data_IF_556432338273
#
_entry.id   IF_556432338273
#
_cell.length_a   1.000
_cell.length_b   1.000
_cell.length_c   1.000
_cell.angle_alpha   90.00
_cell.angle_beta   90.00
_cell.angle_gamma   90.00
#
_symmetry.space_group_name_H-M   'P 1'
#
loop_
_entity.id
_entity.type
_entity.pdbx_description
1 polymer ?
#
# COMPACT_ATOMS: atom_id res chain seq x y z
N UNK A 1 -15.01 -17.97 -5.69
CA UNK A 1 -14.70 -17.56 -5.38
C UNK A 1 -14.15 -15.99 -5.34
N UNK A 2 -14.38 -14.70 -5.19
CA UNK A 2 -13.82 -13.82 -5.88
C UNK A 2 -12.54 -13.33 -4.58
N UNK A 3 -11.36 -13.25 -4.95
CA UNK A 3 -9.79 -13.06 -4.06
C UNK A 3 -9.91 -11.78 -3.76
N UNK A 4 -10.32 -10.16 -4.73
CA UNK A 4 -10.39 -9.21 -4.43
C UNK A 4 -10.99 -8.72 -2.81
N UNK A 5 -12.48 -9.50 -2.92
CA UNK A 5 -13.06 -9.18 -1.93
C UNK A 5 -12.88 -9.76 -0.68
N UNK A 6 -12.43 -11.26 -0.93
CA UNK A 6 -12.09 -11.67 0.16
C UNK A 6 -10.96 -11.30 0.82
N UNK A 7 -10.08 -10.46 -0.21
CA UNK A 7 -9.03 -9.69 0.62
C UNK A 7 -9.39 -8.52 1.68
N UNK A 8 -10.47 -8.07 0.94
CA UNK A 8 -10.84 -6.67 1.41
C UNK A 8 -12.25 -7.41 2.91
N UNK A 9 -12.56 -8.05 2.77
CA UNK A 9 -13.43 -8.73 4.21
C UNK A 9 -12.33 -8.97 5.38
N UNK A 10 -11.15 -9.46 4.89
CA UNK A 10 -10.31 -10.02 5.94
C UNK A 10 -9.54 -8.81 6.36
N UNK A 11 -9.15 -7.80 5.58
CA UNK A 11 -8.87 -6.38 6.56
C UNK A 11 -10.33 -5.66 6.91
N UNK A 12 -10.92 -5.54 6.88
CA UNK A 12 -12.08 -5.22 7.88
C UNK A 12 -12.65 -5.77 8.49
N UNK A 13 -12.21 -7.34 8.72
CA UNK A 13 -12.45 -8.11 10.24
C UNK A 13 -11.02 -7.68 10.75
N UNK A 14 -10.38 -7.43 10.53
CA UNK A 14 -8.94 -7.09 11.08
C UNK A 14 -9.00 -5.71 11.54
N UNK A 15 -9.66 -4.88 11.37
CA UNK A 15 -9.63 -3.52 11.80
C UNK A 15 -9.48 -2.31 10.85
N UNK A 16 -9.15 -2.57 9.43
CA UNK A 16 -8.82 -1.72 9.10
C UNK A 16 -9.64 -0.64 8.47
N UNK A 17 -9.16 0.25 8.84
CA UNK A 17 -10.42 1.40 8.96
C UNK A 17 -10.36 2.75 8.21
N UNK A 18 -8.87 2.98 7.32
CA UNK A 18 -8.49 3.71 6.64
C UNK A 18 -7.69 3.03 5.89
N UNK A 19 -7.66 3.49 3.96
CA UNK A 19 -7.35 2.69 3.08
C UNK A 19 -6.84 4.01 2.40
N UNK A 20 -5.04 4.21 1.83
CA UNK A 20 -4.62 4.94 0.93
C UNK A 20 -4.41 4.38 -0.32
N UNK A 21 -4.23 4.29 -1.48
CA UNK A 21 -3.69 4.08 -2.93
C UNK A 21 -3.23 4.45 -3.57
N UNK A 22 -2.37 4.12 -4.46
CA UNK A 22 -1.92 4.50 -5.44
C UNK A 22 -2.38 3.47 -6.75
N UNK A 23 -3.11 4.34 -7.67
CA UNK A 23 -3.44 3.30 -8.88
C UNK A 23 -2.76 2.19 -9.29
N UNK A 24 -2.81 1.05 -9.02
CA UNK A 24 -2.04 -0.30 -10.20
C UNK A 24 -2.49 -1.10 -10.64
N UNK A 25 -2.56 -1.90 -11.59
CA UNK A 25 -3.00 -2.87 -12.57
C UNK A 25 -3.72 -3.88 -11.81
N UNK A 26 -2.01 -4.05 -11.21
CA UNK A 26 -2.39 -5.94 -10.68
C UNK A 26 -3.50 -5.76 -9.07
N UNK A 27 -3.86 -4.72 -8.51
CA UNK A 27 -4.28 -4.68 -7.28
C UNK A 27 -5.75 -3.91 -7.63
N UNK A 28 -6.37 -3.60 -9.18
CA UNK A 28 -7.29 -2.53 -9.69
C UNK A 28 -8.74 -3.63 -8.81
N UNK A 29 -8.67 -4.72 -8.72
CA UNK A 29 -10.24 -5.33 -8.23
C UNK A 29 -10.41 -5.28 -6.52
N UNK A 30 -8.78 -5.11 -6.15
CA UNK A 30 -8.92 -5.22 -4.56
C UNK A 30 -9.37 -3.20 -4.06
N UNK A 31 -8.51 -2.73 -5.30
CA UNK A 31 -9.02 -1.22 -5.20
C UNK A 31 -10.34 -0.77 -5.05
N UNK A 32 -11.00 -1.42 -6.33
CA UNK A 32 -12.55 -1.35 -6.56
C UNK A 32 -13.14 -2.22 -4.62
N UNK A 33 -12.77 -2.55 -4.72
CA UNK A 33 -13.58 -3.48 -3.57
C UNK A 33 -13.28 -2.44 -2.29
N UNK A 34 -12.29 -2.12 -2.00
CA UNK A 34 -12.24 -0.93 -1.02
C UNK A 34 -13.06 0.19 -1.31
N UNK A 35 -13.07 0.60 -2.30
CA UNK A 35 -14.25 2.21 -2.69
C UNK A 35 -15.56 1.63 -2.33
N UNK A 36 -15.67 0.34 -2.78
CA UNK A 36 -17.59 0.22 -2.12
C UNK A 36 -17.21 -0.12 -0.85
N UNK A 37 -16.87 0.30 -0.04
CA UNK A 37 -16.79 -0.87 1.75
C UNK A 37 -16.84 0.94 2.69
N UNK A 38 -18.53 0.29 3.06
CA UNK A 38 -18.28 2.03 4.04
C UNK A 38 -17.52 1.63 5.32
N UNK A 39 -16.97 0.61 5.42
CA UNK A 39 -16.40 0.38 7.08
C UNK A 39 -15.30 0.98 6.57
N UNK A 40 -14.90 1.26 5.48
CA UNK A 40 -13.19 2.00 5.12
C UNK A 40 -13.19 3.21 4.52
N UNK A 41 -12.53 3.85 5.40
CA UNK A 41 -12.32 5.69 5.01
C UNK A 41 -11.74 5.52 3.78
N UNK A 42 -11.08 5.65 2.85
CA UNK A 42 -10.69 5.80 1.08
C UNK A 42 -10.31 6.84 0.59
N UNK A 43 -9.08 7.14 0.92
CA UNK A 43 -8.03 8.16 -0.18
C UNK A 43 -7.36 8.08 -1.18
N UNK A 44 -7.58 7.99 -2.41
CA UNK A 44 -6.41 8.10 -3.30
C UNK A 44 -5.60 9.02 -3.35
N UNK A 45 -4.12 8.63 -3.49
CA UNK A 45 -2.82 9.48 -3.19
C UNK A 45 -2.08 9.58 -4.45
N UNK A 46 -1.64 10.62 -4.84
CA UNK A 46 -1.19 11.09 -6.55
C UNK A 46 0.17 10.53 -6.37
N UNK A 47 1.12 10.06 -4.74
CA UNK A 47 2.32 9.44 -4.72
C UNK A 47 2.51 8.73 -3.62
N UNK A 48 3.42 7.81 -3.18
CA UNK A 48 3.17 6.89 -2.12
C UNK A 48 3.53 7.24 -0.81
N UNK A 49 4.49 8.04 -0.82
CA UNK A 49 5.01 8.89 0.37
C UNK A 49 4.07 10.54 0.46
N UNK A 50 2.92 10.35 -0.23
CA UNK A 50 1.89 11.31 0.02
C UNK A 50 1.10 10.67 0.93
N UNK A 51 0.66 9.01 0.08
CA UNK A 51 -0.05 8.42 1.01
C UNK A 51 0.43 7.89 2.43
N UNK A 52 1.78 7.71 2.54
CA UNK A 52 1.94 7.34 3.90
C UNK A 52 1.76 8.34 4.87
N UNK A 53 2.16 10.10 4.75
CA UNK A 53 2.10 10.71 5.54
C UNK A 53 0.26 11.17 5.58
N UNK A 54 -0.41 10.18 4.93
CA UNK A 54 -1.86 10.15 5.03
C UNK A 54 -2.45 9.13 6.36
N UNK A 55 -1.42 8.20 6.08
CA UNK A 55 -2.13 6.63 6.47
C UNK A 55 -1.41 7.18 8.07
N UNK A 56 -0.55 8.05 8.53
CA UNK A 56 0.74 8.39 9.73
C UNK A 56 -0.65 9.76 10.36
N UNK A 57 -1.04 10.47 9.55
CA UNK A 57 -1.96 11.22 10.06
C UNK A 57 -3.18 10.48 10.71
N UNK A 58 -3.94 9.14 9.91
CA UNK A 58 -4.99 9.07 10.26
C UNK A 58 -4.83 7.69 11.50
N UNK A 59 -3.43 7.41 11.58
CA UNK A 59 -3.16 6.61 12.50
C UNK A 59 -3.19 7.55 14.27
N UNK A 60 -2.67 8.20 14.07
CA UNK A 60 -2.53 9.67 15.09
C UNK A 60 -4.01 10.17 15.44
N UNK A 61 -4.73 10.31 14.56
CA UNK A 61 -6.24 10.26 14.97
C UNK A 61 -7.49 9.43 15.12
N UNK A 62 -6.45 8.32 15.50
CA UNK A 62 -7.47 6.61 15.80
C UNK A 62 -7.80 5.62 14.75
N UNK A 63 -7.31 5.95 13.83
CA UNK A 63 -7.39 4.93 12.57
C UNK A 63 -6.46 3.52 12.74
N UNK A 64 -6.81 2.79 12.11
CA UNK A 64 -6.16 1.87 11.82
C UNK A 64 -5.79 1.99 10.06
N UNK A 65 -4.28 2.35 9.89
CA UNK A 65 -4.29 2.45 8.16
C UNK A 65 -3.49 1.81 7.93
N UNK A 66 -3.95 1.71 6.33
CA UNK A 66 -3.12 0.87 5.35
C UNK A 66 -3.15 1.85 4.14
N UNK A 67 -1.59 0.99 3.37
CA UNK A 67 -1.50 1.63 1.64
C UNK A 67 -1.37 0.29 1.04
N UNK A 68 -1.88 0.47 -0.08
CA UNK A 68 -2.01 -0.43 -1.13
C UNK A 68 -1.13 0.72 -2.51
N UNK A 69 -0.14 -0.04 -2.92
CA UNK A 69 0.78 -0.03 -3.92
C UNK A 69 1.45 -0.58 -4.33
N UNK A 70 2.73 -0.22 -5.49
CA UNK A 70 3.42 -0.97 -6.14
C UNK A 70 4.91 -0.88 -5.74
N UNK A 71 5.20 -2.31 -5.65
CA UNK A 71 6.61 -1.98 -5.13
C UNK A 71 7.81 -0.82 -5.70
N UNK A 72 7.44 -0.60 -7.16
CA UNK A 72 8.47 0.18 -7.91
C UNK A 72 8.52 1.33 -7.12
N UNK A 73 7.58 2.13 -5.90
CA UNK A 73 7.52 3.29 -5.60
C UNK A 73 8.52 2.92 -4.33
N UNK A 74 8.82 1.91 -3.96
CA UNK A 74 9.81 1.66 -2.53
C UNK A 74 10.79 2.58 -2.19
N UNK A 75 11.39 3.13 -3.70
CA UNK A 75 12.18 3.77 -3.79
C UNK A 75 11.92 5.58 -2.92
N UNK A 76 11.29 5.71 -3.34
CA UNK A 76 10.67 7.35 -2.84
C UNK A 76 9.79 7.04 -1.57
N UNK A 77 9.27 6.11 -1.00
CA UNK A 77 9.36 6.07 0.03
C UNK A 77 9.74 5.75 1.45
N UNK A 78 11.59 5.59 1.20
CA UNK A 78 12.39 5.30 1.91
C UNK A 78 12.41 6.52 3.15
N UNK A 79 12.41 7.25 2.48
CA UNK A 79 12.72 8.60 3.56
C UNK A 79 11.41 8.39 4.84
N UNK A 80 10.39 8.43 4.07
CA UNK A 80 9.10 8.27 4.80
C UNK A 80 8.88 7.50 5.97
N UNK A 81 9.20 6.14 5.17
CA UNK A 81 9.15 4.69 6.55
C UNK A 81 10.37 5.17 7.07
N UNK A 82 11.66 5.88 7.02
CA UNK A 82 12.42 5.64 8.17
C UNK A 82 12.01 6.80 9.23
N UNK A 83 11.75 7.90 8.39
CA UNK A 83 11.54 9.40 9.61
C UNK A 83 10.20 9.55 9.98
N UNK A 84 9.60 8.75 9.80
CA UNK A 84 7.52 9.33 9.99
C UNK A 84 7.54 7.88 10.62
N UNK A 85 7.45 6.39 9.84
CA UNK A 85 6.96 5.14 10.32
C UNK A 85 7.08 4.86 11.04
N UNK A 86 8.78 4.37 10.93
CA UNK A 86 9.76 3.72 11.65
C UNK A 86 9.85 4.54 12.85
N UNK A 87 10.33 5.82 12.94
CA UNK A 87 10.46 6.64 13.97
C UNK A 87 9.92 6.53 15.24
N UNK A 88 8.41 6.72 14.61
CA UNK A 88 7.59 6.90 15.75
C UNK A 88 6.82 5.61 15.87
N UNK A 89 7.21 4.88 15.16
CA UNK A 89 6.73 3.44 15.68
C UNK A 89 5.64 3.45 15.13
N UNK A 90 4.66 3.71 13.94
CA UNK A 90 3.32 3.35 13.52
C UNK A 90 3.30 2.23 13.13
N UNK A 91 2.11 1.09 13.17
CA UNK A 91 1.95 0.26 12.57
C UNK A 91 1.38 0.38 11.10
N UNK A 92 1.98 0.28 10.30
CA UNK A 92 2.01 0.52 8.88
C UNK A 92 1.46 -0.82 7.63
N UNK A 93 0.33 -1.72 7.62
CA UNK A 93 0.43 -2.56 6.73
C UNK A 93 0.75 -2.24 5.77
N UNK A 94 1.30 -2.91 4.08
CA UNK A 94 1.49 -2.42 3.31
C UNK A 94 0.77 -3.84 2.43
N UNK A 95 -0.07 -3.18 1.43
CA UNK A 95 -0.56 -4.40 -0.05
C UNK A 95 0.57 -3.50 -0.82
N UNK A 96 1.35 -4.59 -1.37
CA UNK A 96 2.72 -4.45 -2.35
C UNK A 96 2.54 -5.11 -3.14
N UNK A 97 1.76 -4.76 -4.85
CA UNK A 97 2.21 -5.87 -6.23
C UNK A 97 3.13 -5.73 -6.66
N UNK A 98 4.05 -6.76 -6.74
CA UNK A 98 5.17 -6.89 -7.19
C UNK A 98 5.54 -6.99 -8.48
N UNK A 99 6.27 -6.09 -9.18
CA UNK A 99 6.12 -6.18 -10.26
C UNK A 99 7.87 -6.14 -10.72
N UNK A 100 8.16 -6.36 -12.03
CA UNK A 100 9.24 -6.89 -12.53
C UNK A 100 9.71 -8.43 -12.17
N UNK A 101 8.95 -9.36 -12.41
CA UNK A 101 9.05 -10.83 -12.18
C UNK A 101 8.94 -11.44 -13.91
N UNK A 102 8.83 -12.43 -13.70
CA UNK A 102 8.71 -13.24 -14.79
C UNK A 102 7.45 -13.13 -15.46
N UNK A 103 7.69 -12.66 -17.16
CA UNK A 103 6.98 -12.19 -17.99
C UNK A 103 6.42 -10.83 -17.85
N UNK A 104 7.13 -9.68 -16.97
CA UNK A 104 6.44 -8.33 -17.15
C UNK A 104 6.60 -7.91 -18.18
N UNK A 105 5.65 -7.11 -19.20
CA UNK A 105 5.38 -6.65 -20.05
C UNK A 105 6.18 -4.86 -20.16
N UNK A 106 6.55 -4.64 -18.95
CA UNK A 106 7.48 -3.54 -18.84
C UNK A 106 8.46 -3.44 -18.23
N UNK A 107 9.57 -2.96 -18.66
CA UNK A 107 10.58 -3.31 -18.84
C UNK A 107 11.55 -2.90 -17.77
N UNK A 108 10.87 -1.29 -18.00
CA UNK A 108 11.47 -0.53 -16.29
C UNK A 108 11.17 -0.91 -14.83
N UNK A 109 10.20 -1.37 -14.77
CA UNK A 109 9.85 -2.27 -13.76
C UNK A 109 10.62 -3.45 -13.29
N UNK A 110 11.31 -4.14 -14.32
CA UNK A 110 12.66 -5.20 -13.94
C UNK A 110 13.35 -4.77 -13.19
N UNK A 111 14.07 -3.13 -13.67
CA UNK A 111 14.89 -2.54 -12.59
C UNK A 111 14.63 -2.96 -10.94
N UNK A 112 13.64 -2.41 -10.73
CA UNK A 112 12.91 -2.14 -9.31
C UNK A 112 12.70 -3.30 -8.92
N UNK A 113 12.47 -4.59 -9.55
CA UNK A 113 12.26 -5.66 -8.40
C UNK A 113 13.68 -6.20 -7.84
N UNK A 114 15.14 -6.20 -8.87
CA UNK A 114 16.21 -6.35 -8.36
C UNK A 114 16.33 -5.74 -7.33
N UNK A 115 16.00 -4.51 -6.95
CA UNK A 115 16.11 -3.76 -5.14
C UNK A 115 15.10 -4.12 -4.56
N UNK A 116 14.06 -4.54 -4.63
CA UNK A 116 12.89 -4.65 -3.86
C UNK A 116 13.09 -5.61 -2.34
N UNK A 117 13.20 -6.30 -2.43
CA UNK A 117 13.90 -7.13 -1.73
C UNK A 117 15.02 -7.53 -0.66
N UNK A 118 15.48 -6.25 -1.01
CA UNK A 118 16.75 -5.54 -0.52
C UNK A 118 15.88 -4.81 0.75
N UNK A 119 15.16 -3.59 -0.09
CA UNK A 119 14.92 -2.41 0.40
C UNK A 119 13.25 -3.08 1.53
N UNK A 120 12.69 -4.21 1.20
CA UNK A 120 11.63 -4.60 2.39
C UNK A 120 12.64 -5.06 3.61
N UNK A 121 14.16 -5.86 3.36
CA UNK A 121 14.37 -6.28 4.52
C UNK A 121 15.34 -5.04 5.05
N UNK A 122 15.44 -3.81 5.11
CA UNK A 122 15.34 -2.82 6.07
C UNK A 122 14.55 -2.59 7.40
#
# INVERSE_FOLDING_TARGET
>A
MNIDKKIVDDLVANDISFVTTVPCKQLAGVIEEVENRDEIFHIPSNKEDEGMGLCAGAFMGGKRPMIIMQNTALGVTLNTLATLIQFYRMPLPMLISYRGELREPVSCQVEMAVHTKALLAQ
#
